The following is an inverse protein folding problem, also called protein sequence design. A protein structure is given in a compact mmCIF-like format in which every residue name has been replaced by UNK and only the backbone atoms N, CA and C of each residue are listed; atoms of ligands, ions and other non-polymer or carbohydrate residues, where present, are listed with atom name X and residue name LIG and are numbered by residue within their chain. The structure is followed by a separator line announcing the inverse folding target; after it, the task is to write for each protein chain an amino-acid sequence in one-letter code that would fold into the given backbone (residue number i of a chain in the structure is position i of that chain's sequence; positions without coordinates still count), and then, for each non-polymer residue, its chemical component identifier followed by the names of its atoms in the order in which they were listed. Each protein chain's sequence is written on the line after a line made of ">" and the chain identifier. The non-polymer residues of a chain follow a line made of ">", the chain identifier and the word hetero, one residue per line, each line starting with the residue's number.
data_IF_427222471698
#
_entry.id   IF_427222471698
#
_cell.length_a   1.000
_cell.length_b   1.000
_cell.length_c   1.000
_cell.angle_alpha   90.00
_cell.angle_beta   90.00
_cell.angle_gamma   90.00
#
_symmetry.space_group_name_H-M   'P 1'
#
loop_
_entity.id
_entity.type
_entity.pdbx_description
1 polymer ?
#
# COMPACT_ATOMS: atom_id res chain seq x y z
N UNK A 1 0.01 -0.64 11.84
CA UNK A 1 0.65 -0.81 9.96
C UNK A 1 -0.37 -0.68 9.24
N UNK A 2 -0.33 0.48 8.03
CA UNK A 2 -1.34 0.53 7.05
C UNK A 2 -0.90 -0.49 6.08
N UNK A 3 -1.94 -0.98 5.22
CA UNK A 3 -1.45 -1.60 3.81
C UNK A 3 -0.52 -1.07 3.21
N UNK A 4 0.48 -0.97 2.36
CA UNK A 4 1.02 -0.06 1.53
C UNK A 4 0.01 0.81 0.71
N UNK A 5 -0.13 1.78 0.31
CA UNK A 5 -0.53 2.20 -1.12
C UNK A 5 -0.30 2.09 -2.26
N UNK A 6 0.49 0.91 -2.67
CA UNK A 6 1.15 0.64 -3.91
C UNK A 6 0.73 -0.87 -4.33
N UNK A 7 1.02 -1.02 -5.85
CA UNK A 7 -0.28 -2.58 -5.90
C UNK A 7 0.83 -3.61 -5.94
N UNK A 8 0.36 -4.26 -4.95
CA UNK A 8 2.05 -5.87 -4.81
C UNK A 8 1.71 -6.61 -6.50
N UNK A 9 2.80 -6.66 -7.35
CA UNK A 9 2.49 -7.92 -8.44
C UNK A 9 3.29 -9.18 -8.39
N UNK A 10 2.63 -10.31 -7.89
CA UNK A 10 3.32 -11.55 -7.16
C UNK A 10 2.75 -12.59 -8.76
N UNK A 11 3.32 -12.55 -10.04
CA UNK A 11 2.88 -13.80 -11.03
C UNK A 11 2.99 -14.83 -10.91
N UNK A 12 2.20 -15.83 -10.88
CA UNK A 12 1.64 -17.45 -10.40
C UNK A 12 2.66 -17.81 -11.49
N UNK A 13 3.41 -17.44 -11.80
CA UNK A 13 4.55 -18.07 -13.06
C UNK A 13 5.75 -18.26 -12.47
N UNK A 14 5.72 -17.62 -11.54
CA UNK A 14 7.49 -17.45 -10.84
C UNK A 14 6.50 -17.91 -9.47
N UNK A 15 8.22 -18.46 -9.15
CA UNK A 15 8.48 -19.08 -7.51
C UNK A 15 7.86 -18.11 -6.24
N UNK A 16 6.97 -18.85 -5.22
CA UNK A 16 6.56 -17.61 -4.00
C UNK A 16 7.44 -16.90 -3.70
N UNK A 17 7.30 -15.76 -3.70
CA UNK A 17 8.28 -14.91 -2.86
C UNK A 17 8.46 -15.00 -1.49
N UNK A 18 9.93 -15.08 -0.75
CA UNK A 18 9.86 -15.06 0.41
C UNK A 18 10.42 -14.07 1.11
N UNK A 19 9.86 -13.25 1.65
CA UNK A 19 10.92 -11.92 2.48
C UNK A 19 10.65 -10.87 1.34
N UNK A 20 10.35 -10.71 -0.05
CA UNK A 20 10.06 -9.44 -0.84
C UNK A 20 8.95 -9.61 -1.70
N UNK A 21 8.75 -8.94 -2.75
CA UNK A 21 7.80 -9.08 -3.78
C UNK A 21 8.43 -8.99 -4.48
N UNK A 22 7.68 -9.72 -5.80
CA UNK A 22 8.32 -9.44 -7.58
C UNK A 22 8.54 -8.43 -7.92
N UNK A 23 7.17 -8.20 -7.84
CA UNK A 23 7.13 -6.43 -8.82
C UNK A 23 6.39 -5.68 -7.81
N UNK A 24 6.50 -4.23 -8.03
CA UNK A 24 5.59 -3.44 -7.13
C UNK A 24 5.12 -2.29 -7.89
N UNK A 25 3.49 -1.91 -8.11
CA UNK A 25 3.56 -0.44 -9.35
C UNK A 25 3.13 0.56 -8.31
N UNK A 26 4.06 1.40 -8.42
CA UNK A 26 4.08 2.58 -7.54
C UNK A 26 2.80 3.81 -8.02
N UNK A 27 2.59 4.18 -7.00
CA UNK A 27 1.12 4.92 -6.73
C UNK A 27 2.10 6.39 -7.39
N UNK A 28 1.05 7.56 -7.92
CA UNK A 28 1.84 8.77 -7.75
C UNK A 28 1.85 9.35 -7.06
N UNK A 29 2.84 10.05 -6.40
CA UNK A 29 3.84 10.78 -5.67
C UNK A 29 5.11 11.26 -5.62
N UNK A 30 5.31 12.08 -4.11
CA UNK A 30 6.60 12.24 -4.13
C UNK A 30 7.52 11.32 -3.83
N UNK A 31 8.70 11.54 -4.57
CA UNK A 31 9.70 10.33 -4.36
C UNK A 31 10.78 10.75 -3.16
N UNK A 32 11.07 9.65 -2.51
CA UNK A 32 12.33 9.74 -1.24
C UNK A 32 13.31 8.91 -1.50
N UNK A 33 14.37 9.23 -1.91
CA UNK A 33 15.51 8.52 -1.39
C UNK A 33 16.47 8.79 -0.14
N UNK A 34 16.48 7.29 0.34
CA UNK A 34 17.12 7.46 1.44
C UNK A 34 18.70 6.65 1.60
N UNK A 35 19.45 7.89 1.83
CA UNK A 35 21.02 7.14 1.50
C UNK A 35 21.11 5.59 2.55
N UNK A 36 22.35 4.82 2.19
CA UNK A 36 22.86 3.98 3.13
C UNK A 36 23.06 4.20 4.25
N UNK A 37 22.73 3.24 5.22
CA UNK A 37 22.06 2.73 6.41
C UNK A 37 22.94 2.16 6.98
N UNK A 38 24.05 2.33 7.68
CA UNK A 38 24.66 1.09 8.63
C UNK A 38 23.95 1.08 9.98
N UNK A 39 24.86 0.09 11.06
CA UNK A 39 24.27 0.32 12.66
C UNK A 39 25.07 1.38 12.91
N UNK A 40 24.99 2.85 12.75
CA UNK A 40 25.79 4.22 12.93
C UNK A 40 25.02 4.33 14.17
N UNK A 41 25.28 4.94 15.09
CA UNK A 41 24.18 5.98 16.25
C UNK A 41 24.93 7.69 15.98
N UNK A 42 24.15 8.41 16.40
CA UNK A 42 23.78 10.16 15.61
C UNK A 42 25.66 10.54 16.21
N UNK A 43 26.26 9.76 17.30
CA UNK A 43 28.00 9.94 17.28
C UNK A 43 28.78 9.98 16.38
N UNK A 44 28.53 8.77 15.19
CA UNK A 44 29.12 8.63 13.97
C UNK A 44 29.44 7.30 14.38
N UNK A 45 29.47 6.43 15.45
CA UNK A 45 29.82 5.32 16.10
C UNK A 45 29.31 4.31 15.57
N UNK A 46 29.81 2.92 15.00
CA UNK A 46 29.17 1.78 14.33
C UNK A 46 28.64 0.60 15.59
N UNK A 47 27.65 0.01 15.65
CA UNK A 47 27.39 -0.24 17.03
C UNK A 47 26.70 -2.11 16.40
N UNK A 48 27.34 -2.85 17.54
CA UNK A 48 26.06 -4.30 17.39
C UNK A 48 27.56 -5.55 16.94
N UNK A 49 27.31 -6.45 17.29
CA UNK A 49 28.74 -6.99 17.58
C UNK A 49 28.46 -8.35 16.27
N UNK A 50 27.08 -8.60 15.67
CA UNK A 50 27.14 -9.45 14.75
C UNK A 50 25.71 -8.70 13.30
N UNK A 51 25.49 -9.32 12.43
CA UNK A 51 24.50 -9.38 11.32
C UNK A 51 23.56 -8.81 11.56
N UNK A 52 22.83 -9.51 12.92
CA UNK A 52 21.24 -8.96 13.55
C UNK A 52 21.51 -7.84 14.06
N UNK A 53 22.34 -7.81 14.92
CA UNK A 53 22.04 -6.14 16.09
C UNK A 53 22.43 -5.23 14.93
N UNK A 54 23.37 -5.30 14.05
CA UNK A 54 23.73 -4.54 13.02
C UNK A 54 22.40 -4.04 12.06
N UNK A 55 21.85 -4.98 11.38
CA UNK A 55 20.56 -5.21 10.62
C UNK A 55 19.58 -4.03 11.53
N UNK A 56 19.26 -4.55 12.49
CA UNK A 56 18.31 -4.44 13.75
C UNK A 56 18.68 -2.31 13.61
N UNK A 57 19.82 -1.80 14.16
CA UNK A 57 20.24 -0.44 13.78
C UNK A 57 19.85 -0.10 12.99
N UNK A 58 20.28 -0.60 11.37
CA UNK A 58 20.16 0.07 10.04
C UNK A 58 19.35 0.30 9.99
N UNK A 59 17.90 -0.95 10.01
CA UNK A 59 16.54 -0.43 9.93
C UNK A 59 16.46 0.59 10.13
N UNK A 60 16.15 0.46 11.78
CA UNK A 60 15.72 1.55 12.43
C UNK A 60 15.93 3.14 12.08
N UNK A 61 17.34 2.90 11.47
CA UNK A 61 17.95 4.40 10.95
C UNK A 61 17.13 4.79 9.53
N UNK A 62 16.84 4.03 8.94
CA UNK A 62 16.28 3.70 7.60
C UNK A 62 14.84 4.30 7.99
N UNK A 63 14.60 3.36 8.69
CA UNK A 63 12.78 4.05 9.11
C UNK A 63 13.17 5.67 9.95
N UNK A 64 14.03 6.15 10.34
CA UNK A 64 13.74 7.21 10.94
C UNK A 64 13.71 8.01 10.10
N UNK A 65 15.12 7.40 9.08
CA UNK A 65 14.96 8.22 7.84
C UNK A 65 13.96 8.44 6.98
N UNK A 66 13.08 7.72 6.54
CA UNK A 66 11.75 7.92 6.21
C UNK A 66 11.12 8.67 6.28
N UNK A 67 10.93 8.87 7.98
CA UNK A 67 9.79 9.04 9.00
C UNK A 67 9.98 11.18 8.72
N UNK A 68 11.66 11.21 8.92
CA UNK A 68 12.18 12.73 8.89
C UNK A 68 11.76 13.37 7.47
N UNK A 69 11.46 12.24 6.06
CA UNK A 69 11.25 12.54 4.79
C UNK A 69 9.69 12.64 4.83
N UNK A 70 8.74 12.86 5.55
CA UNK A 70 7.46 12.39 5.88
C UNK A 70 7.00 11.42 4.95
N UNK A 71 7.70 10.07 5.04
CA UNK A 71 7.58 8.85 4.35
C UNK A 71 7.11 7.62 5.29
N UNK A 72 6.39 6.53 5.31
CA UNK A 72 6.68 5.48 6.06
C UNK A 72 6.95 4.17 5.66
N UNK A 73 7.22 3.12 6.78
CA UNK A 73 7.87 2.30 5.90
C UNK A 73 6.69 1.30 4.95
N UNK A 74 5.50 1.89 5.05
CA UNK A 74 4.50 1.06 4.28
C UNK A 74 4.41 2.12 2.67
N UNK A 75 5.81 3.11 2.33
CA UNK A 75 5.85 3.73 1.50
C UNK A 75 7.23 3.21 0.72
N UNK A 76 7.95 2.16 0.88
CA UNK A 76 9.20 2.06 0.19
C UNK A 76 9.03 1.48 -1.01
N UNK A 77 9.38 1.68 -1.78
CA UNK A 77 9.06 0.47 -3.63
C UNK A 77 10.40 -0.18 -3.63
N UNK A 78 11.60 0.12 -3.33
CA UNK A 78 12.75 -0.81 -3.60
C UNK A 78 13.29 -0.51 -2.07
N UNK A 79 13.83 -1.94 -1.94
CA UNK A 79 15.00 -2.16 -0.66
C UNK A 79 16.32 -2.71 -0.98
N UNK A 80 17.44 -2.60 -0.77
CA UNK A 80 18.50 -3.30 -0.79
C UNK A 80 19.32 -3.37 0.14
N UNK A 81 19.96 -4.60 0.68
CA UNK A 81 21.01 -4.52 1.74
C UNK A 81 21.95 -5.39 1.39
N UNK A 82 22.69 -4.96 1.82
CA UNK A 82 24.31 -4.97 1.63
C UNK A 82 24.89 -5.70 2.79
N UNK A 83 25.63 -6.66 2.46
CA UNK A 83 26.58 -7.14 4.06
C UNK A 83 28.37 -8.16 3.48
N UNK A 84 28.43 -8.18 4.12
CA UNK A 84 30.00 -8.71 4.11
C UNK A 84 30.29 -9.70 4.71
N UNK A 85 29.19 -10.49 5.21
CA UNK A 85 29.08 -11.33 5.66
C UNK A 85 27.83 -12.40 5.68
N UNK A 86 28.00 -12.21 3.90
CA UNK A 86 26.14 -13.50 3.82
C UNK A 86 26.40 -15.04 4.53
N UNK A 87 27.56 -15.71 4.70
CA UNK A 87 27.55 -16.49 5.24
C UNK A 87 26.08 -16.62 6.95
N UNK A 88 26.74 -15.49 7.81
CA UNK A 88 26.21 -15.31 8.63
C UNK A 88 24.69 -14.53 8.90
N UNK A 89 24.52 -14.33 8.04
CA UNK A 89 22.90 -13.23 7.23
C UNK A 89 22.30 -14.29 6.87
N UNK A 90 22.44 -15.44 6.48
CA UNK A 90 21.79 -16.51 5.88
C UNK A 90 21.64 -17.58 7.10
N UNK A 91 22.32 -17.84 7.60
CA UNK A 91 22.29 -18.73 9.24
C UNK A 91 21.58 -17.85 10.08
N UNK A 92 21.09 -16.19 10.21
CA UNK A 92 20.18 -16.01 11.28
C UNK A 92 19.22 -15.00 10.39
N UNK A 93 18.67 -16.24 9.03
CA UNK A 93 17.57 -15.68 8.12
C UNK A 93 16.57 -15.23 9.20
N UNK A 94 15.84 -16.42 10.04
CA UNK A 94 14.76 -16.42 10.80
C UNK A 94 14.89 -14.65 11.81
N UNK A 95 16.17 -14.69 12.57
CA UNK A 95 15.98 -13.88 13.45
C UNK A 95 16.11 -12.19 13.00
N UNK A 96 16.81 -12.11 11.46
CA UNK A 96 16.34 -10.89 10.74
C UNK A 96 15.43 -10.77 10.07
N UNK A 97 14.38 -12.13 9.73
CA UNK A 97 12.93 -11.63 9.68
C UNK A 97 12.13 -11.45 10.65
N UNK A 98 12.47 -11.74 11.78
CA UNK A 98 11.62 -11.29 13.02
C UNK A 98 12.07 -9.31 13.13
N UNK A 99 13.27 -8.79 13.00
CA UNK A 99 13.66 -7.87 13.60
C UNK A 99 12.66 -6.86 12.08
N UNK A 100 12.87 -7.62 10.78
CA UNK A 100 12.54 -6.81 9.85
C UNK A 100 11.29 -6.49 10.18
N UNK A 101 10.09 -7.25 10.63
CA UNK A 101 8.63 -7.11 10.92
C UNK A 101 8.19 -6.03 12.16
N UNK A 102 9.11 -6.11 12.82
CA UNK A 102 9.21 -4.77 13.94
C UNK A 102 9.20 -3.61 13.55
N UNK A 103 9.82 -3.47 12.06
CA UNK A 103 9.64 -1.80 11.59
C UNK A 103 8.61 -2.00 10.21
N UNK A 104 8.80 -2.66 9.81
CA UNK A 104 7.97 -2.84 8.19
C UNK A 104 6.67 -3.48 8.62
N UNK A 105 6.58 -4.61 9.48
CA UNK A 105 4.97 -4.74 9.83
C UNK A 105 5.54 -6.53 8.60
N UNK A 106 4.05 -6.43 7.76
CA UNK A 106 4.26 -7.81 7.05
C UNK A 106 4.29 -7.24 5.57
N UNK A 107 4.27 -6.08 5.15
CA UNK A 107 4.69 -5.16 4.02
C UNK A 107 6.16 -5.74 3.38
N UNK A 108 5.94 -6.40 2.69
CA UNK A 108 7.61 -6.48 1.62
C UNK A 108 7.59 -6.06 0.02
N UNK A 109 8.50 -4.92 -0.05
CA UNK A 109 8.53 -4.26 -1.49
C UNK A 109 9.52 -5.52 -1.77
N UNK A 110 9.64 -4.96 -3.34
CA UNK A 110 11.18 -5.71 -4.16
C UNK A 110 12.01 -5.30 -3.22
N UNK A 111 13.29 -6.55 -2.99
CA UNK A 111 13.87 -6.80 -2.50
C UNK A 111 14.97 -6.73 -2.68
N UNK A 112 16.62 -6.91 -2.87
CA UNK A 112 18.01 -7.42 -2.58
C UNK A 112 18.83 -7.45 -1.82
N UNK A 113 19.21 -8.65 -1.42
CA UNK A 113 20.49 -8.66 -0.54
C UNK A 113 21.72 -9.00 -1.29
N UNK A 114 22.75 -8.32 -1.52
CA UNK A 114 23.78 -9.10 -1.79
C UNK A 114 25.07 -8.70 -0.87
N UNK A 115 25.96 -9.72 -0.92
CA UNK A 115 27.32 -10.19 -0.65
C UNK A 115 28.19 -9.19 -0.73
N UNK A 116 28.70 -8.60 -0.40
CA UNK A 116 30.25 -7.77 -0.64
C UNK A 116 31.60 -7.38 -0.23
N UNK A 117 32.12 -7.33 -0.69
CA UNK A 117 34.07 -7.78 0.45
C UNK A 117 34.20 -5.88 1.02
N UNK A 118 33.56 -5.63 0.89
CA UNK A 118 33.63 -4.54 2.04
C UNK A 118 31.96 -3.11 1.85
N UNK A 119 32.51 -2.81 3.34
CA UNK A 119 31.33 -1.70 3.19
C UNK A 119 32.27 -0.28 3.38
N UNK A 120 31.83 1.05 3.70
CA UNK A 120 32.74 2.44 3.73
C UNK A 120 33.16 2.12 5.15
N UNK A 121 32.61 1.71 6.19
CA UNK A 121 33.36 1.79 7.34
C UNK A 121 33.47 0.25 7.46
N UNK A 122 34.94 0.00 8.06
CA UNK A 122 35.53 -1.53 8.31
C UNK A 122 34.61 -2.01 9.34
N UNK A 123 34.05 -1.50 10.24
CA UNK A 123 33.21 -1.72 11.20
C UNK A 123 31.77 -2.66 11.22
N UNK A 124 31.55 -1.84 9.74
CA UNK A 124 30.06 -2.44 9.59
C UNK A 124 29.81 -3.61 8.51
N UNK A 125 29.13 -4.59 8.89
CA UNK A 125 28.79 -5.61 8.52
C UNK A 125 27.47 -5.76 7.54
N UNK A 126 26.66 -4.38 7.25
CA UNK A 126 25.08 -4.44 6.93
C UNK A 126 24.95 -2.96 6.63
N UNK A 127 24.30 -2.90 5.47
CA UNK A 127 24.12 -1.57 4.81
C UNK A 127 22.49 -1.30 4.74
N UNK A 128 21.78 -0.91 4.46
CA UNK A 128 20.46 -0.49 4.33
C UNK A 128 19.83 0.35 3.84
N UNK A 129 19.29 0.35 2.20
CA UNK A 129 18.65 2.02 1.95
C UNK A 129 17.59 1.23 1.24
N UNK A 130 16.65 2.39 0.99
CA UNK A 130 15.65 2.26 -0.06
C UNK A 130 15.34 3.77 -0.82
N UNK A 131 14.39 3.53 -1.69
CA UNK A 131 13.40 4.41 -2.20
C UNK A 131 12.41 4.47 -1.85
N UNK A 132 11.44 5.04 -1.72
CA UNK A 132 10.02 5.27 -1.20
C UNK A 132 9.10 5.83 -1.96
N UNK A 133 7.68 6.09 -2.20
CA UNK A 133 6.99 6.83 -2.96
C UNK A 133 5.92 7.38 -1.93
N UNK A 134 5.58 8.65 -1.59
CA UNK A 134 4.77 8.82 -0.82
C UNK A 134 3.87 9.57 -1.48
N UNK A 135 2.37 8.91 -1.78
CA UNK A 135 1.44 8.82 -2.37
C UNK A 135 0.63 9.87 -2.21
N UNK A 136 0.57 10.92 -3.62
CA UNK A 136 -0.57 12.21 -3.55
C UNK A 136 -1.74 11.62 -2.66
N UNK A 137 -2.07 12.13 -1.66
CA UNK A 137 -3.23 12.72 -0.93
C UNK A 137 -3.64 14.04 -1.91
N UNK A 138 -5.00 13.11 -2.34
CA UNK A 138 -5.17 14.43 -3.36
C UNK A 138 -5.89 15.75 -2.27
N UNK A 139 -5.33 17.04 -2.93
CA UNK A 139 -5.72 18.08 -1.78
C UNK A 139 -7.03 18.24 -1.43
N UNK A 140 -8.03 17.75 -1.87
CA UNK A 140 -9.31 17.25 -1.31
C UNK A 140 -8.89 16.14 -0.66
N UNK A 141 -8.51 16.04 0.83
CA UNK A 141 -9.23 14.50 1.58
C UNK A 141 -10.18 13.97 1.54
N UNK A 142 -10.61 12.89 1.87
CA UNK A 142 -11.63 12.17 1.72
C UNK A 142 -12.79 13.18 1.62
N UNK A 143 -13.60 13.33 0.85
CA UNK A 143 -14.34 14.21 1.27
C UNK A 143 -15.40 13.88 1.66
N UNK A 144 -15.85 15.07 3.33
CA UNK A 144 -16.95 14.75 3.72
C UNK A 144 -18.40 13.86 3.07
N UNK A 145 -19.17 13.34 3.83
CA UNK A 145 -20.15 12.72 3.10
C UNK A 145 -21.33 13.38 2.78
N UNK A 146 -21.19 15.12 3.25
CA UNK A 146 -21.78 16.33 3.16
C UNK A 146 -21.05 16.99 1.86
N UNK A 147 -19.99 17.09 1.81
CA UNK A 147 -19.50 17.28 0.28
C UNK A 147 -19.67 16.69 -0.98
N UNK A 148 -20.06 14.97 -0.55
CA UNK A 148 -19.94 14.32 -1.23
C UNK A 148 -21.79 14.39 -1.77
N UNK A 149 -22.41 14.47 -0.86
CA UNK A 149 -24.04 14.70 -1.16
C UNK A 149 -24.14 16.29 -2.08
N UNK A 150 -23.83 17.01 -1.67
CA UNK A 150 -23.59 18.63 -2.43
C UNK A 150 -23.19 18.08 -4.11
N UNK A 151 -22.33 17.55 -4.34
CA UNK A 151 -21.34 17.06 -5.56
C UNK A 151 -22.30 16.55 -6.68
N UNK A 152 -23.33 15.81 -5.88
CA UNK A 152 -24.26 14.70 -6.73
C UNK A 152 -25.54 15.66 -6.80
N UNK A 153 -25.95 16.48 -5.70
CA UNK A 153 -27.45 17.31 -5.69
C UNK A 153 -26.62 18.52 -6.86
N UNK A 154 -25.66 18.86 -7.02
CA UNK A 154 -25.28 19.97 -8.05
C UNK A 154 -25.78 19.21 -9.73
N UNK A 155 -24.72 18.07 -9.73
CA UNK A 155 -24.77 17.47 -11.10
C UNK A 155 -26.54 16.42 -10.87
N UNK A 156 -26.98 16.69 -10.47
CA UNK A 156 -28.56 16.20 -10.36
C UNK A 156 -29.62 17.61 -11.21
N UNK A 157 -29.11 18.38 -10.37
CA UNK A 157 -29.84 19.73 -10.62
C UNK A 157 -29.03 20.24 -11.84
N UNK A 158 -28.49 19.95 -12.33
CA UNK A 158 -27.52 20.23 -13.72
C UNK A 158 -27.90 19.51 -14.94
N UNK A 159 -28.21 17.82 -14.09
CA UNK A 159 -28.85 16.93 -15.48
C UNK A 159 -30.66 17.44 -15.40
N UNK A 160 -31.54 18.11 -14.33
CA UNK A 160 -32.25 18.30 -14.53
C UNK A 160 -32.58 19.59 -15.24
N UNK A 161 -31.60 20.69 -15.18
CA UNK A 161 -31.61 21.58 -16.21
C UNK A 161 -31.72 21.40 -17.24
N UNK A 162 -30.71 20.62 -17.89
CA UNK A 162 -30.41 20.04 -19.41
C UNK A 162 -31.39 19.77 -19.84
N UNK A 163 -32.09 18.36 -19.17
CA UNK A 163 -33.48 18.00 -20.23
C UNK A 163 -34.44 18.76 -19.96
N UNK A 164 -34.54 20.20 -19.59
CA UNK A 164 -35.83 20.90 -19.57
C UNK A 164 -35.73 22.18 -20.52
N UNK A 165 -34.76 21.70 -21.51
CA UNK A 165 -34.21 22.91 -22.29
C UNK A 165 -34.35 22.23 -23.93
N UNK A 166 -34.67 20.88 -24.00
CA UNK A 166 -34.77 19.65 -24.91
C UNK A 166 -36.37 20.21 -24.87
N UNK A 167 -37.01 21.00 -26.04
CA UNK A 167 -38.38 21.28 -26.87
C UNK A 167 -38.45 19.86 -27.45
N UNK A 168 -39.23 18.99 -26.94
CA UNK A 168 -39.42 17.75 -28.02
C UNK A 168 -40.55 18.24 -28.88
N UNK A 169 -40.54 17.82 -29.84
CA UNK A 169 -41.57 18.22 -30.79
C UNK A 169 -42.60 17.32 -30.82
N UNK A 170 -43.68 17.75 -30.56
CA UNK A 170 -45.23 17.27 -30.14
C UNK A 170 -45.18 15.79 -30.61
N UNK A 171 -45.51 14.76 -30.44
CA UNK A 171 -45.58 13.26 -30.36
C UNK A 171 -47.62 13.11 -30.92
N UNK A 172 -47.33 12.64 -32.15
CA UNK A 172 -48.93 12.47 -32.33
C UNK A 172 -49.98 11.84 -31.34
N UNK A 173 -50.91 12.30 -31.24
CA UNK A 173 -52.33 12.01 -30.65
C UNK A 173 -52.39 10.10 -30.73
N UNK A 174 -52.69 9.46 -29.48
CA UNK A 174 -53.21 7.76 -29.53
C UNK A 174 -54.11 7.84 -29.15
N UNK A 175 -54.75 6.58 -29.91
CA UNK A 175 -56.23 6.57 -29.73
C UNK A 175 -56.77 5.40 -28.82
N UNK A 176 -57.57 5.88 -27.97
CA UNK A 176 -57.88 5.34 -26.35
C UNK A 176 -58.16 3.55 -26.25
N UNK A 177 -57.51 3.38 -25.17
CA UNK A 177 -58.33 1.89 -24.29
C UNK A 177 -57.72 1.90 -23.18
N UNK A 178 -58.20 1.86 -21.93
CA UNK A 178 -58.01 1.46 -20.72
C UNK A 178 -58.86 -0.15 -20.88
N UNK A 179 -58.21 -1.05 -20.31
CA UNK A 179 -58.90 -1.51 -18.76
C UNK A 179 -57.65 -2.07 -17.94
N UNK A 180 -58.25 -1.69 -16.20
CA UNK A 180 -57.68 -2.65 -15.57
C UNK A 180 -56.14 -2.50 -15.04
N UNK A 181 -56.60 -2.12 -13.89
CA UNK A 181 -55.75 -2.15 -12.34
C UNK A 181 -55.64 -3.56 -11.81
N UNK A 182 -54.83 -4.67 -11.73
CA UNK A 182 -54.65 -5.20 -10.59
C UNK A 182 -53.35 -5.18 -9.83
N UNK A 183 -53.85 -5.37 -8.20
CA UNK A 183 -52.78 -5.02 -7.50
C UNK A 183 -52.19 -6.62 -7.24
N UNK A 184 -50.68 -6.47 -7.31
CA UNK A 184 -49.81 -7.58 -6.75
C UNK A 184 -49.46 -6.86 -4.91
N UNK A 185 -49.81 -8.07 -4.21
CA UNK A 185 -49.15 -7.90 -2.89
C UNK A 185 -48.24 -8.82 -2.60
N UNK A 186 -46.68 -8.94 -2.05
CA UNK A 186 -45.82 -9.32 -1.48
C UNK A 186 -46.15 -10.35 -1.09
N UNK A 187 -46.35 -11.31 -1.05
CA UNK A 187 -45.86 -12.89 -0.21
C UNK A 187 -44.57 -13.09 0.53
N UNK A 188 -44.80 -13.02 2.02
CA UNK A 188 -44.19 -13.64 3.09
C UNK A 188 -44.16 -15.05 3.34
N UNK A 189 -42.75 -15.32 3.86
CA UNK A 189 -42.84 -16.76 4.78
C UNK A 189 -41.73 -17.80 3.36
N UNK A 190 -40.83 -18.67 3.87
CA UNK A 190 -40.72 -19.01 5.70
C UNK A 190 -38.94 -19.23 5.55
N UNK A 191 -38.76 -19.72 7.07
CA UNK A 191 -36.87 -20.04 7.76
C UNK A 191 -36.85 -21.65 7.20
N UNK A 192 -35.81 -22.18 7.80
CA UNK A 192 -34.88 -22.86 7.88
C UNK A 192 -35.67 -24.06 8.39
N UNK A 193 -34.54 -25.17 8.86
CA UNK A 193 -33.50 -25.37 9.43
C UNK A 193 -32.37 -26.14 9.42
N UNK A 194 -31.00 -26.15 10.10
CA UNK A 194 -29.83 -26.81 10.47
C UNK A 194 -30.14 -28.22 10.59
N UNK A 195 -29.15 -28.84 10.84
CA UNK A 195 -28.51 -30.08 11.30
C UNK A 195 -27.54 -30.42 10.55
N UNK A 196 -26.19 -30.24 11.41
CA UNK A 196 -24.66 -31.18 11.63
C UNK A 196 -25.18 -32.99 11.49
N UNK A 197 -24.07 -33.57 11.81
CA UNK A 197 -23.05 -33.66 12.98
C UNK A 197 -21.64 -32.70 12.38
#
# INVERSE_FOLDING_TARGET
>A
MGRTPHEIVNPLSLNEPVGFSHALVVSPGRVVHVGGQCARRSDGTVVGAGVVEQFDRALANMVEALRAAGADPAHVVDMRVFTTDMPAYRAESGTVGAVYRRYMGRFYPPMTVLGVTGLLDPDALVEVLCTAVVPEVPESGPMRAEETWKLVEEVEDTLVSDARDEDVPGAPDAPGGTPGRERFQPSSHRRAPRRSP
#
